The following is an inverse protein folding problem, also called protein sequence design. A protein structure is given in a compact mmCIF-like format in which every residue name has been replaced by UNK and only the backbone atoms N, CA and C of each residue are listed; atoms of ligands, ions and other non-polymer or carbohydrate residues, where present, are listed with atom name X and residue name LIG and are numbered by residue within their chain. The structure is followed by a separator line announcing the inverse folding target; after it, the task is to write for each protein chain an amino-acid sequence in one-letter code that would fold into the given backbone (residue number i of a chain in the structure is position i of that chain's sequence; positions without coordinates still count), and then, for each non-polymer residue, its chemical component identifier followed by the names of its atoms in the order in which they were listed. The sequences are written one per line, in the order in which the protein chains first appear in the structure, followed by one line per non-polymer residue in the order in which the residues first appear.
data_IF_402815040477
#
_entry.id   IF_402815040477
#
_cell.length_a   1.000
_cell.length_b   1.000
_cell.length_c   1.000
_cell.angle_alpha   90.00
_cell.angle_beta   90.00
_cell.angle_gamma   90.00
#
_symmetry.space_group_name_H-M   'P 1'
#
loop_
_entity.id
_entity.type
_entity.pdbx_description
1 polymer ?
#
# COMPACT_ATOMS: atom_id res chain seq x y z
N UNK A 1 -11.29 7.24 4.53
CA UNK A 1 -10.11 6.48 4.33
C UNK A 1 -10.49 5.90 2.44
N UNK A 2 -9.13 5.40 2.07
CA UNK A 2 -9.57 5.53 0.43
C UNK A 2 -9.88 3.88 0.33
N UNK A 3 -10.87 4.27 -0.97
CA UNK A 3 -11.53 2.90 -1.25
C UNK A 3 -10.49 1.61 -1.86
N UNK A 4 -9.70 1.97 -2.23
CA UNK A 4 -8.41 1.24 -2.85
C UNK A 4 -7.52 1.79 -2.35
N UNK A 5 -5.41 1.44 -3.18
CA UNK A 5 -4.70 1.82 -3.11
C UNK A 5 -3.53 0.71 -3.83
N UNK A 6 -2.72 1.14 -4.74
CA UNK A 6 -1.96 0.24 -5.37
C UNK A 6 -0.36 0.05 -3.92
N UNK A 7 0.06 -1.16 -4.05
CA UNK A 7 1.44 -1.31 -3.20
C UNK A 7 2.16 -2.21 -3.78
N UNK A 8 3.68 -1.91 -3.98
CA UNK A 8 4.95 -3.14 -4.98
C UNK A 8 4.50 -3.77 -3.94
N UNK A 9 4.48 -5.51 -5.04
CA UNK A 9 4.32 -6.59 -4.58
C UNK A 9 5.95 -6.70 -3.59
N UNK A 10 6.79 -6.53 -4.58
CA UNK A 10 8.01 -7.03 -4.29
C UNK A 10 9.05 -5.41 -4.47
N UNK A 11 10.15 -5.72 -4.28
CA UNK A 11 11.17 -4.42 -4.52
C UNK A 11 11.42 -4.41 -5.89
N UNK A 12 11.53 -3.30 -6.39
CA UNK A 12 11.83 -3.04 -7.99
C UNK A 12 12.40 -1.92 -7.77
N UNK A 13 13.38 -2.01 -9.63
CA UNK A 13 14.31 -1.00 -9.41
C UNK A 13 14.33 -0.28 -10.94
N UNK A 14 14.66 0.82 -10.95
CA UNK A 14 14.72 1.83 -12.38
C UNK A 14 15.96 2.56 -12.32
N UNK A 15 16.64 2.99 -13.50
CA UNK A 15 18.08 3.30 -13.87
C UNK A 15 17.55 4.42 -15.05
N UNK A 16 18.10 5.71 -15.02
CA UNK A 16 18.67 6.52 -15.81
C UNK A 16 20.02 7.32 -15.71
N UNK A 17 20.41 7.47 -17.33
CA UNK A 17 21.12 8.43 -17.06
C UNK A 17 20.91 9.67 -17.67
N UNK A 18 21.43 10.74 -17.49
CA UNK A 18 21.15 11.82 -17.91
C UNK A 18 22.35 13.25 -17.25
N UNK A 19 22.85 13.38 -18.94
CA UNK A 19 23.89 14.49 -18.55
C UNK A 19 25.12 13.88 -18.00
N UNK A 20 25.46 12.26 -18.13
CA UNK A 20 26.43 11.67 -17.46
C UNK A 20 26.19 11.45 -15.89
N UNK A 21 24.94 12.21 -15.34
CA UNK A 21 24.64 11.67 -14.27
C UNK A 21 24.01 10.33 -14.04
N UNK A 22 24.11 9.54 -13.08
CA UNK A 22 23.38 8.39 -12.84
C UNK A 22 22.42 8.43 -11.66
N UNK A 23 21.26 8.13 -12.41
CA UNK A 23 20.21 8.01 -10.82
C UNK A 23 19.52 6.31 -10.85
N UNK A 24 19.67 6.14 -9.88
CA UNK A 24 19.28 4.83 -9.68
C UNK A 24 18.01 4.21 -8.52
N UNK A 25 16.43 4.53 -9.07
CA UNK A 25 15.81 4.42 -8.24
C UNK A 25 15.00 2.73 -7.79
N UNK A 26 14.96 2.87 -6.65
CA UNK A 26 14.85 1.67 -5.92
C UNK A 26 13.04 1.92 -4.76
N UNK A 27 12.25 0.55 -5.16
CA UNK A 27 10.30 1.52 -4.54
C UNK A 27 10.41 0.00 -3.98
N UNK A 28 10.46 0.23 -2.98
CA UNK A 28 9.59 -1.41 -1.73
C UNK A 28 8.42 -1.37 -1.31
N UNK A 29 7.57 -2.32 -0.83
CA UNK A 29 6.49 -2.16 0.22
C UNK A 29 6.57 -1.66 1.54
N UNK A 30 6.11 -1.23 2.42
CA UNK A 30 6.36 -0.53 4.03
C UNK A 30 4.87 -0.51 4.39
N UNK A 31 5.01 -1.33 5.80
CA UNK A 31 3.76 -1.35 6.76
C UNK A 31 3.77 -0.08 7.34
N UNK A 32 4.95 0.70 8.27
CA UNK A 32 5.12 1.18 9.36
C UNK A 32 6.28 2.38 8.26
N UNK A 33 6.79 3.30 9.44
CA UNK A 33 7.62 4.75 9.07
C UNK A 33 9.14 3.90 9.71
N UNK A 34 9.08 2.43 10.73
CA UNK A 34 9.98 2.19 11.02
C UNK A 34 10.69 1.41 9.85
N UNK A 35 9.97 0.92 8.92
CA UNK A 35 10.28 -0.03 7.73
C UNK A 35 10.93 0.94 6.55
N UNK A 36 9.84 1.69 6.63
CA UNK A 36 10.44 3.03 5.51
C UNK A 36 11.85 3.32 5.53
N UNK A 37 12.19 3.96 6.86
CA UNK A 37 13.39 4.56 7.84
C UNK A 37 14.82 3.13 7.13
N UNK A 38 13.78 2.15 7.91
CA UNK A 38 15.28 0.93 7.71
C UNK A 38 15.66 0.58 6.05
N UNK A 39 14.69 1.29 5.54
CA UNK A 39 14.81 0.97 3.98
C UNK A 39 15.79 2.32 3.12
N UNK A 40 15.38 3.42 3.80
CA UNK A 40 16.68 4.41 3.03
C UNK A 40 17.52 4.22 3.69
N UNK A 41 17.71 4.11 5.07
CA UNK A 41 19.24 3.90 5.44
C UNK A 41 19.79 2.71 4.60
N UNK A 42 18.93 1.29 4.66
CA UNK A 42 19.76 0.47 3.97
C UNK A 42 20.53 0.67 2.68
N UNK A 43 19.77 1.84 1.32
CA UNK A 43 20.19 2.25 0.72
C UNK A 43 21.33 3.11 0.15
N UNK A 44 21.19 3.85 1.95
CA UNK A 44 22.43 5.45 1.63
C UNK A 44 23.13 3.97 2.10
N UNK A 45 23.45 3.05 3.47
CA UNK A 45 24.35 2.24 3.42
C UNK A 45 25.25 1.28 2.13
N UNK A 46 24.33 1.10 1.01
CA UNK A 46 24.61 0.89 -0.29
C UNK A 46 25.48 1.72 -1.15
N UNK A 47 24.97 2.39 -1.38
CA UNK A 47 25.50 4.23 -2.10
C UNK A 47 26.32 4.85 -1.19
N UNK A 48 27.48 4.77 -0.43
CA UNK A 48 28.06 5.52 0.72
C UNK A 48 29.15 6.67 -0.27
N UNK A 49 29.15 6.18 -1.66
CA UNK A 49 29.79 7.79 -2.67
C UNK A 49 29.06 7.81 -3.26
N UNK A 50 27.44 8.28 -3.32
CA UNK A 50 26.19 9.19 -3.96
C UNK A 50 26.32 10.35 -2.87
N UNK A 51 26.44 11.12 -3.57
CA UNK A 51 25.90 12.39 -2.50
C UNK A 51 24.68 12.52 -2.23
N UNK A 52 23.51 12.09 -2.90
CA UNK A 52 22.47 12.66 -2.31
C UNK A 52 21.23 11.40 -2.87
N UNK A 53 20.60 10.38 -1.85
CA UNK A 53 19.48 9.69 -1.78
C UNK A 53 18.18 10.15 -1.58
N UNK A 54 17.45 10.94 -2.47
CA UNK A 54 16.79 11.36 -2.18
C UNK A 54 15.18 9.94 -1.63
N UNK A 55 14.15 10.58 -1.03
CA UNK A 55 13.43 9.52 -0.77
C UNK A 55 12.03 10.24 -0.57
N UNK A 56 10.79 9.42 -1.05
CA UNK A 56 9.27 9.19 -0.80
C UNK A 56 9.01 8.28 -0.01
N UNK A 57 8.04 8.27 1.18
CA UNK A 57 7.21 7.13 1.68
C UNK A 57 5.13 7.69 1.84
N UNK A 58 4.71 6.52 1.54
CA UNK A 58 3.48 7.02 1.71
C UNK A 58 2.50 5.27 2.43
N UNK A 59 2.35 6.15 3.32
CA UNK A 59 1.36 4.74 4.80
C UNK A 59 -0.01 5.09 4.49
N UNK A 60 -0.52 4.39 4.80
CA UNK A 60 -1.92 4.45 4.53
C UNK A 60 -2.64 4.78 5.91
N UNK A 61 -1.73 4.88 6.89
CA UNK A 61 -2.58 5.79 8.26
C UNK A 61 -2.34 7.30 7.96
N UNK A 62 -2.17 7.76 7.02
CA UNK A 62 -1.84 8.98 6.30
C UNK A 62 -0.45 9.36 6.87
N UNK A 63 0.62 9.11 7.08
CA UNK A 63 1.68 9.07 7.62
C UNK A 63 2.42 9.63 6.06
N UNK A 64 3.24 10.50 5.67
CA UNK A 64 3.91 10.42 4.63
C UNK A 64 5.30 11.51 4.66
N UNK A 65 6.28 11.49 4.20
CA UNK A 65 7.34 12.10 4.44
C UNK A 65 8.55 11.74 3.32
N UNK A 66 8.99 13.21 2.99
CA UNK A 66 10.07 12.90 1.28
C UNK A 66 11.33 14.16 2.17
N UNK A 67 12.15 13.68 1.45
CA UNK A 67 13.35 14.87 1.21
C UNK A 67 14.24 15.11 0.02
N UNK A 68 14.91 15.72 0.12
CA UNK A 68 15.12 16.12 -1.19
C UNK A 68 17.15 15.89 -1.12
N UNK A 69 17.49 15.39 0.22
CA UNK A 69 18.69 15.08 0.79
C UNK A 69 19.59 15.86 0.04
N UNK A 70 19.50 17.43 0.52
CA UNK A 70 20.36 18.42 0.03
C UNK A 70 21.05 18.55 -1.79
N UNK A 71 19.59 18.32 -2.59
CA UNK A 71 19.66 18.89 -3.75
C UNK A 71 18.96 19.73 -3.53
N UNK A 72 18.71 20.85 -4.52
CA UNK A 72 17.69 22.11 -4.24
C UNK A 72 16.18 21.79 -4.40
N UNK A 73 15.43 22.52 -3.55
CA UNK A 73 14.38 22.25 -2.76
C UNK A 73 13.05 22.49 -3.76
N UNK A 74 12.41 21.17 -3.68
CA UNK A 74 11.25 20.58 -3.98
C UNK A 74 11.81 20.37 -5.88
N UNK A 75 12.89 19.91 -5.69
CA UNK A 75 13.71 19.15 -7.29
C UNK A 75 13.14 18.03 -7.48
N UNK A 76 13.03 17.46 -6.19
CA UNK A 76 13.44 15.72 -5.88
C UNK A 76 12.47 14.95 -5.31
N UNK A 77 12.18 15.53 -3.97
CA UNK A 77 11.39 14.23 -2.83
C UNK A 77 9.76 14.58 -3.04
N UNK A 78 9.27 15.76 -3.39
CA UNK A 78 8.43 16.42 -3.70
C UNK A 78 7.53 16.12 -5.36
N UNK A 79 8.15 15.94 -5.91
CA UNK A 79 8.22 15.44 -7.80
C UNK A 79 8.21 13.99 -7.29
N UNK A 80 8.64 13.08 -6.51
CA UNK A 80 8.49 11.61 -6.17
C UNK A 80 7.41 11.35 -5.58
N UNK A 81 6.98 12.21 -4.75
CA UNK A 81 5.76 12.19 -3.51
C UNK A 81 4.48 12.32 -4.75
N UNK A 82 4.36 12.96 -5.72
CA UNK A 82 3.79 13.60 -6.44
C UNK A 82 2.66 12.61 -7.27
N UNK A 83 4.18 11.93 -8.01
CA UNK A 83 4.24 10.68 -8.97
C UNK A 83 3.38 9.18 -8.24
N UNK A 84 3.76 8.94 -6.92
CA UNK A 84 3.28 8.12 -6.33
C UNK A 84 1.78 8.41 -5.62
N UNK A 85 1.57 9.28 -5.42
CA UNK A 85 -0.31 10.04 -5.22
C UNK A 85 -1.06 9.84 -6.17
N UNK A 86 -0.47 10.70 -7.52
CA UNK A 86 -1.15 10.46 -8.60
C UNK A 86 -1.51 9.01 -9.20
N UNK A 87 -0.33 8.31 -8.78
CA UNK A 87 -0.61 6.32 -9.09
C UNK A 87 -0.98 5.77 -8.57
N UNK A 88 -1.90 6.48 -6.84
CA UNK A 88 -2.61 5.52 -6.32
C UNK A 88 -1.78 4.76 -5.21
N UNK A 89 -0.31 5.01 -5.66
CA UNK A 89 0.66 3.94 -4.52
C UNK A 89 0.18 4.64 -3.11
N UNK A 90 0.42 3.62 -2.33
CA UNK A 90 0.59 3.99 -0.92
C UNK A 90 1.35 2.94 -0.35
N UNK A 91 1.68 2.68 1.15
CA UNK A 91 2.76 1.20 2.18
C UNK A 91 3.33 1.19 1.33
N UNK A 92 4.38 2.28 0.80
CA UNK A 92 5.25 1.99 0.03
C UNK A 92 6.48 2.89 0.33
N UNK A 93 7.96 3.03 -0.40
CA UNK A 93 9.13 3.87 -0.01
C UNK A 93 9.97 3.56 -1.13
N UNK A 94 10.10 4.56 -2.07
CA UNK A 94 10.47 4.91 -3.11
C UNK A 94 11.97 5.97 -2.69
N UNK A 95 13.43 5.49 -3.00
CA UNK A 95 14.13 6.15 -2.91
C UNK A 95 14.80 6.23 -4.44
N UNK A 96 15.47 7.62 -4.48
CA UNK A 96 16.46 7.76 -5.85
C UNK A 96 17.84 8.57 -5.34
N UNK A 97 19.01 7.30 -6.14
CA UNK A 97 19.79 7.73 -5.81
C UNK A 97 20.86 8.82 -7.00
N UNK A 98 21.86 9.47 -6.98
CA UNK A 98 21.87 9.94 -7.59
C UNK A 98 23.60 10.36 -7.49
N UNK A 99 24.47 9.65 -9.07
CA UNK A 99 25.54 9.91 -8.99
C UNK A 99 25.73 10.95 -9.91
N UNK A 100 26.69 12.19 -9.71
CA UNK A 100 26.68 13.42 -10.08
C UNK A 100 27.78 12.95 -11.54
N UNK A 101 27.78 13.16 -12.85
CA UNK A 101 28.51 12.95 -14.18
C UNK A 101 29.08 14.42 -14.18
N UNK A 102 29.30 14.92 -13.48
CA UNK A 102 30.42 16.72 -13.90
C UNK A 102 29.67 17.52 -14.80
N UNK A 103 28.11 17.81 -15.21
CA UNK A 103 27.47 18.56 -15.88
C UNK A 103 26.16 19.02 -14.81
N UNK A 104 26.18 19.89 -14.85
CA UNK A 104 24.94 20.57 -14.03
C UNK A 104 23.23 20.25 -14.82
N UNK A 105 22.82 19.78 -14.16
CA UNK A 105 21.44 19.97 -14.72
C UNK A 105 20.27 21.01 -14.76
N UNK A 106 20.58 21.93 -13.83
CA UNK A 106 19.64 23.25 -13.59
C UNK A 106 18.40 22.02 -12.55
N UNK A 107 17.63 23.11 -12.15
CA UNK A 107 16.16 22.41 -11.39
C UNK A 107 15.13 21.99 -12.07
N UNK A 108 15.32 22.86 -13.24
CA UNK A 108 14.00 21.59 -14.15
C UNK A 108 14.44 20.01 -14.95
N UNK A 109 15.85 20.24 -15.20
CA UNK A 109 16.50 19.25 -15.55
C UNK A 109 16.74 17.90 -14.17
N UNK A 110 16.77 18.01 -13.38
CA UNK A 110 16.86 17.76 -11.90
C UNK A 110 15.30 16.59 -11.54
N UNK A 111 14.37 17.93 -11.75
CA UNK A 111 12.98 17.45 -11.47
C UNK A 111 12.57 16.10 -12.48
N UNK A 112 12.97 16.43 -13.83
CA UNK A 112 12.80 15.18 -14.93
C UNK A 112 13.15 14.74 -14.57
N UNK A 113 14.84 14.47 -14.44
CA UNK A 113 15.61 13.31 -13.76
C UNK A 113 15.07 12.22 -12.87
N UNK A 114 14.72 12.88 -11.31
CA UNK A 114 14.41 12.04 -10.47
C UNK A 114 13.08 11.48 -10.59
N UNK A 115 12.18 12.30 -11.61
CA UNK A 115 10.71 11.89 -11.90
C UNK A 115 10.72 10.77 -12.51
N UNK A 116 11.74 11.22 -14.06
CA UNK A 116 12.12 9.49 -14.75
C UNK A 116 12.39 8.51 -14.21
N UNK A 117 13.50 8.33 -12.72
CA UNK A 117 13.94 7.69 -12.64
C UNK A 117 12.56 6.59 -11.48
N UNK A 118 12.16 7.36 -10.98
CA UNK A 118 10.91 7.32 -10.16
C UNK A 118 9.89 5.94 -10.53
N UNK A 119 9.74 7.00 -11.71
CA UNK A 119 8.49 6.35 -12.61
C UNK A 119 8.87 4.67 -13.41
N UNK A 120 10.39 5.33 -13.54
CA UNK A 120 11.38 3.88 -14.20
C UNK A 120 10.86 2.63 -13.14
N UNK A 121 11.10 2.77 -12.14
CA UNK A 121 11.16 2.04 -11.00
C UNK A 121 9.55 1.35 -10.48
N UNK A 122 8.48 2.67 -10.65
CA UNK A 122 7.05 2.01 -10.56
C UNK A 122 6.87 1.20 -11.77
N UNK A 123 7.03 1.40 -13.10
CA UNK A 123 7.07 0.55 -14.17
C UNK A 123 7.14 -0.96 -14.37
N UNK A 124 8.40 -1.07 -13.62
CA UNK A 124 9.24 -2.60 -12.81
C UNK A 124 8.57 -3.08 -12.20
N UNK A 125 7.44 -2.39 -11.10
CA UNK A 125 7.14 -3.29 -9.84
C UNK A 125 6.01 -3.64 -10.58
N UNK A 126 5.75 -4.99 -9.72
CA UNK A 126 4.27 -5.41 -9.79
C UNK A 126 3.26 -4.41 -8.99
N UNK A 127 2.17 -4.13 -9.09
CA UNK A 127 2.00 -3.16 -8.25
C UNK A 127 0.85 -4.55 -7.84
N UNK A 128 0.24 -4.23 -6.50
CA UNK A 128 -1.39 -5.23 -6.20
C UNK A 128 -1.66 -4.62 -5.66
N UNK A 129 -2.99 -4.33 -5.65
CA UNK A 129 -4.67 -3.38 -5.37
C UNK A 129 -4.77 -4.06 -3.87
N UNK A 130 -4.88 -3.39 -3.74
CA UNK A 130 -5.44 -3.30 -1.79
C UNK A 130 -6.53 -2.66 -1.71
N UNK A 131 -7.53 -3.64 -1.52
CA UNK A 131 -9.21 -3.04 -1.59
C UNK A 131 -9.71 -3.21 -0.35
N UNK A 132 -10.68 -1.92 0.27
CA UNK A 132 -11.11 -2.17 1.93
C UNK A 132 -12.10 -3.03 1.71
N UNK A 133 -12.27 -3.64 2.85
CA UNK A 133 -13.36 -4.35 3.19
C UNK A 133 -14.11 -3.88 4.59
N UNK A 134 -14.54 -4.18 4.78
CA UNK A 134 -15.58 -4.41 5.78
C UNK A 134 -15.28 -5.91 6.78
N UNK A 135 -14.99 -5.64 7.93
CA UNK A 135 -14.95 -7.19 8.96
C UNK A 135 -15.70 -6.63 10.01
N UNK A 136 -16.42 -7.85 10.33
CA UNK A 136 -17.11 -8.03 11.50
C UNK A 136 -16.93 -9.67 11.95
N UNK A 137 -17.45 -9.36 13.32
CA UNK A 137 -17.34 -10.91 13.78
C UNK A 137 -18.95 -11.19 13.76
N UNK A 138 -19.36 -12.53 13.43
CA UNK A 138 -20.10 -13.30 14.05
C UNK A 138 -20.40 -14.33 14.47
N UNK A 139 -21.36 -14.54 15.51
CA UNK A 139 -21.71 -15.81 16.11
C UNK A 139 -22.57 -16.80 16.01
N UNK A 140 -22.74 -18.04 15.82
CA UNK A 140 -23.87 -18.59 15.49
C UNK A 140 -23.71 -19.95 15.65
N UNK A 141 -24.74 -20.44 15.78
CA UNK A 141 -25.41 -22.11 16.24
C UNK A 141 -24.49 -23.02 15.03
N UNK A 142 -24.04 -24.10 15.28
CA UNK A 142 -23.34 -25.18 14.38
C UNK A 142 -24.30 -25.61 13.06
N UNK A 143 -25.72 -25.38 13.58
CA UNK A 143 -26.77 -25.64 12.28
C UNK A 143 -26.62 -24.65 11.21
N UNK A 144 -26.43 -23.38 11.74
CA UNK A 144 -26.33 -22.10 10.42
C UNK A 144 -25.19 -21.79 10.17
N UNK A 145 -24.11 -22.23 10.66
CA UNK A 145 -22.54 -22.23 10.37
C UNK A 145 -22.49 -23.00 8.60
N UNK A 146 -22.86 -24.07 8.06
CA UNK A 146 -22.76 -24.09 6.87
C UNK A 146 -23.76 -23.10 5.97
N UNK A 147 -24.51 -22.56 6.52
CA UNK A 147 -24.98 -21.24 5.29
C UNK A 147 -23.92 -20.39 5.36
N UNK A 148 -23.53 -20.01 6.01
CA UNK A 148 -23.23 -18.51 6.05
C UNK A 148 -21.38 -18.45 5.05
N UNK A 149 -21.16 -19.10 4.47
CA UNK A 149 -19.31 -19.33 3.36
C UNK A 149 -20.58 -19.25 2.14
N UNK A 150 -21.53 -20.01 1.92
CA UNK A 150 -22.60 -19.64 0.52
C UNK A 150 -22.96 -18.37 0.15
N UNK A 151 -23.72 -17.96 1.41
CA UNK A 151 -24.01 -16.72 1.23
C UNK A 151 -23.04 -15.38 1.43
N UNK A 152 -22.29 -15.54 2.51
CA UNK A 152 -21.04 -14.95 2.05
C UNK A 152 -20.09 -14.63 0.78
N UNK A 153 -20.16 -15.63 0.45
CA UNK A 153 -19.46 -15.66 -1.26
C UNK A 153 -20.30 -15.24 -2.32
N UNK A 154 -21.59 -14.76 -2.31
CA UNK A 154 -22.36 -14.51 -3.19
C UNK A 154 -21.72 -12.73 -3.28
N UNK A 155 -21.53 -12.39 -1.62
CA UNK A 155 -21.88 -10.66 -1.40
C UNK A 155 -20.19 -10.29 -1.41
N UNK A 156 -19.36 -11.18 -2.73
CA UNK A 156 -17.84 -10.73 -2.51
C UNK A 156 -17.10 -10.70 -1.28
N UNK A 157 -17.59 -11.78 0.02
CA UNK A 157 -17.12 -12.12 1.14
C UNK A 157 -16.36 -13.32 1.49
N UNK A 158 -15.59 -13.43 2.63
CA UNK A 158 -15.01 -14.35 3.08
C UNK A 158 -14.61 -14.50 4.39
N UNK A 159 -14.62 -15.31 4.80
CA UNK A 159 -13.93 -15.96 6.01
C UNK A 159 -12.89 -16.01 6.28
N UNK A 160 -12.17 -15.11 7.55
CA UNK A 160 -10.99 -14.18 7.47
C UNK A 160 -10.27 -15.93 8.92
N UNK A 161 -11.56 -15.95 10.16
CA UNK A 161 -11.02 -16.41 11.20
C UNK A 161 -11.91 -17.18 11.46
N UNK A 162 -12.14 -18.69 12.17
CA UNK A 162 -13.05 -19.32 12.50
C UNK A 162 -12.71 -19.98 13.98
N UNK A 163 -13.22 -19.93 14.76
CA UNK A 163 -13.85 -20.47 16.34
C UNK A 163 -14.61 -21.52 16.50
N UNK A 164 -14.21 -22.74 16.75
CA UNK A 164 -15.40 -23.70 17.15
C UNK A 164 -15.48 -24.34 18.48
N UNK A 165 -16.39 -23.97 19.25
CA UNK A 165 -16.58 -24.49 20.65
C UNK A 165 -18.08 -24.80 20.96
N UNK A 166 -18.61 -24.36 21.78
CA UNK A 166 -19.64 -23.95 22.43
C UNK A 166 -20.66 -23.76 20.66
N UNK A 167 -20.45 -22.49 20.51
CA UNK A 167 -20.76 -21.73 19.03
C UNK A 167 -19.48 -21.79 18.42
N UNK A 168 -20.02 -21.23 16.99
CA UNK A 168 -18.67 -21.07 16.03
C UNK A 168 -19.19 -19.69 15.89
N UNK A 169 -17.56 -19.06 15.99
CA UNK A 169 -17.46 -17.48 16.13
C UNK A 169 -16.92 -17.33 15.05
N UNK A 170 -17.11 -16.19 13.78
CA UNK A 170 -16.42 -16.22 12.84
C UNK A 170 -15.81 -14.69 12.71
N UNK A 171 -14.65 -14.37 11.78
CA UNK A 171 -14.33 -13.30 11.37
C UNK A 171 -14.48 -12.97 9.88
N UNK A 172 -15.73 -12.50 9.65
CA UNK A 172 -15.22 -12.02 7.99
C UNK A 172 -15.46 -10.22 7.22
N UNK A 173 -14.83 -10.84 6.27
CA UNK A 173 -14.54 -9.41 5.56
C UNK A 173 -15.55 -9.66 4.22
N UNK A 174 -16.14 -8.50 3.61
CA UNK A 174 -16.76 -8.18 3.36
C UNK A 174 -16.85 -6.87 2.08
N UNK A 175 -16.99 -6.51 0.79
CA UNK A 175 -17.34 -5.38 0.13
C UNK A 175 -18.32 -4.14 0.91
N UNK A 176 -17.77 -3.58 1.02
CA UNK A 176 -18.56 -2.21 2.22
C UNK A 176 -20.04 -1.76 1.87
N UNK A 177 -20.31 -2.05 0.14
CA UNK A 177 -21.76 -1.92 -0.40
C UNK A 177 -22.42 -2.92 0.38
N UNK A 178 -21.58 -4.09 0.35
CA UNK A 178 -22.87 -5.73 0.30
C UNK A 178 -22.93 -5.72 1.89
N UNK A 179 -22.43 -4.77 2.91
CA UNK A 179 -22.06 -5.16 4.04
C UNK A 179 -23.58 -4.81 5.12
N UNK A 180 -24.80 -3.96 4.57
CA UNK A 180 -25.83 -3.95 5.28
C UNK A 180 -26.80 -5.06 4.37
N UNK A 181 -26.52 -5.06 3.12
CA UNK A 181 -27.59 -6.61 2.80
C UNK A 181 -27.22 -7.77 3.08
N UNK A 182 -26.08 -7.73 3.64
CA UNK A 182 -25.73 -9.35 3.97
C UNK A 182 -26.32 -9.62 5.16
N UNK A 183 -26.35 -8.45 6.40
CA UNK A 183 -26.13 -8.48 7.62
C UNK A 183 -28.10 -8.84 7.22
N UNK A 184 -28.19 -8.07 7.08
CA UNK A 184 -29.87 -8.27 6.87
C UNK A 184 -30.72 -9.56 6.40
N UNK A 185 -29.82 -10.08 5.35
CA UNK A 185 -30.29 -11.36 5.11
C UNK A 185 -30.00 -12.42 6.00
N UNK A 186 -28.88 -12.09 6.45
CA UNK A 186 -28.24 -13.49 7.86
C UNK A 186 -29.17 -13.40 8.99
N UNK A 187 -29.52 -12.03 9.31
CA UNK A 187 -30.51 -12.07 10.55
C UNK A 187 -31.77 -12.66 10.21
N UNK A 188 -32.45 -12.56 9.19
CA UNK A 188 -33.60 -12.82 8.93
C UNK A 188 -34.14 -14.24 8.93
N UNK A 189 -32.63 -14.86 7.68
CA UNK A 189 -32.46 -16.62 7.58
C UNK A 189 -32.13 -17.04 9.74
N UNK A 190 -32.03 -16.30 10.21
CA UNK A 190 -31.48 -16.76 11.59
C UNK A 190 -32.38 -16.60 12.25
N UNK A 191 -33.65 -16.02 12.15
CA UNK A 191 -35.05 -15.55 12.90
C UNK A 191 -34.17 -14.52 14.41
N UNK A 192 -33.29 -13.58 14.19
CA UNK A 192 -32.96 -12.50 14.29
C UNK A 192 -31.73 -12.87 15.45
N UNK A 193 -31.14 -14.36 15.28
CA UNK A 193 -29.74 -15.12 16.64
C UNK A 193 -29.05 -14.97 16.37
N UNK A 194 -28.35 -14.03 15.05
CA UNK A 194 -27.06 -14.02 14.80
C UNK A 194 -26.69 -12.56 14.90
N UNK A 195 -26.03 -12.15 15.74
CA UNK A 195 -25.61 -10.82 15.59
C UNK A 195 -24.31 -10.65 15.21
N UNK A 196 -24.24 -9.59 14.70
CA UNK A 196 -22.78 -8.98 13.98
C UNK A 196 -22.20 -7.90 14.66
N UNK A 197 -20.98 -7.99 15.20
CA UNK A 197 -20.10 -6.54 15.52
C UNK A 197 -19.35 -6.56 14.55
N UNK A 198 -19.47 -4.80 14.24
CA UNK A 198 -18.61 -4.40 13.49
C UNK A 198 -16.88 -4.08 14.13
N UNK A 199 -16.08 -4.49 13.01
CA UNK A 199 -14.47 -4.26 13.48
C UNK A 199 -13.67 -3.79 12.72
N UNK A 200 -12.58 -3.43 13.19
CA UNK A 200 -11.89 -2.71 11.97
C UNK A 200 -11.83 -2.87 10.84
N UNK A 201 -12.10 -2.09 10.01
CA UNK A 201 -12.23 -2.30 8.19
C UNK A 201 -10.40 -2.92 7.99
N UNK A 202 -10.46 -3.45 7.29
CA UNK A 202 -9.04 -3.90 6.66
C UNK A 202 -9.14 -4.18 5.12
N UNK A 203 -7.61 -3.56 4.83
CA UNK A 203 -7.42 -3.57 3.37
C UNK A 203 -7.01 -5.07 3.02
N UNK A 204 -7.51 -5.59 1.92
CA UNK A 204 -7.51 -6.96 0.82
C UNK A 204 -6.61 -7.23 -0.08
N UNK A 205 -5.79 -8.23 -0.56
CA UNK A 205 -5.45 -8.05 -1.63
C UNK A 205 -6.68 -8.47 -2.99
N UNK A 206 -6.43 -8.03 -3.93
CA UNK A 206 -7.64 -7.88 -4.85
C UNK A 206 -7.30 -9.11 -5.70
#
# INVERSE_FOLDING_TARGET
MKEFFLTPQKPAFGEITEKRSKFIAEIRPVCDEKEATAFIEEVRSKHRDARHTVFSYLLIDGKRRYSDDGEPSGTAGAPITEILEKKDFCNCALTVTRYFGGILLGTGGLLRAYSAAATNAIEQCDPVKMTLKSRFSLRCEYTFYNRIPSILSKYGGKILDSDFSNTVSLSVSLPPEHAKTFFDLIFELSGGKILANQLDPLYEKE
#
